data_IF_697236775559
#
_entry.id   IF_697236775559
#
_cell.length_a   1.000
_cell.length_b   1.000
_cell.length_c   1.000
_cell.angle_alpha   90.00
_cell.angle_beta   90.00
_cell.angle_gamma   90.00
#
_symmetry.space_group_name_H-M   'P 1'
#
loop_
_entity.id
_entity.type
_entity.pdbx_description
1 polymer ?
#
# COMPACT_ATOMS: atom_id res chain seq x y z
N UNK A 1 -3.49 -35.98 -13.65
CA UNK A 1 -3.12 -34.70 -13.39
C UNK A 1 -2.55 -34.55 -11.63
N UNK A 2 -2.07 -33.99 -11.43
CA UNK A 2 -1.19 -34.22 -9.68
C UNK A 2 -2.55 -34.02 -8.58
N UNK A 3 -3.64 -33.50 -8.81
CA UNK A 3 -4.41 -33.66 -7.92
C UNK A 3 -4.06 -31.70 -7.13
N UNK A 4 -3.50 -31.12 -7.39
CA UNK A 4 -3.16 -29.67 -6.66
C UNK A 4 -4.27 -28.95 -7.15
N UNK A 5 -5.24 -28.92 -7.78
CA UNK A 5 -6.61 -27.67 -7.89
C UNK A 5 -7.24 -27.85 -7.11
N UNK A 6 -7.91 -26.77 -7.00
CA UNK A 6 -9.32 -26.57 -5.97
C UNK A 6 -10.25 -27.48 -6.30
N UNK A 7 -11.11 -27.62 -5.25
CA UNK A 7 -12.10 -28.07 -5.46
C UNK A 7 -13.09 -27.94 -6.79
N UNK A 8 -13.57 -28.41 -7.73
CA UNK A 8 -14.05 -27.81 -8.62
C UNK A 8 -15.88 -28.30 -8.18
N UNK A 9 -16.61 -28.09 -8.32
CA UNK A 9 -18.02 -28.43 -8.17
C UNK A 9 -18.70 -28.87 -9.30
N UNK A 10 -18.24 -28.17 -10.75
CA UNK A 10 -18.72 -28.89 -12.05
C UNK A 10 -17.38 -28.87 -12.97
N UNK A 11 -17.07 -30.34 -12.84
CA UNK A 11 -16.41 -31.18 -13.70
C UNK A 11 -16.96 -30.66 -14.75
N UNK A 12 -17.23 -29.65 -15.77
CA UNK A 12 -17.05 -29.37 -17.39
C UNK A 12 -15.78 -29.64 -17.81
N UNK A 13 -15.75 -29.77 -19.20
CA UNK A 13 -14.48 -30.16 -19.43
C UNK A 13 -13.71 -28.88 -19.88
N UNK A 14 -12.35 -28.14 -19.82
CA UNK A 14 -12.34 -26.82 -20.28
C UNK A 14 -13.44 -25.42 -19.26
N UNK A 15 -13.08 -24.71 -18.89
CA UNK A 15 -12.31 -24.20 -18.24
C UNK A 15 -12.29 -22.97 -17.53
N UNK A 16 -11.27 -22.82 -16.17
CA UNK A 16 -11.14 -21.92 -15.03
C UNK A 16 -10.75 -21.12 -16.01
N UNK A 17 -11.52 -19.87 -15.84
CA UNK A 17 -11.78 -18.87 -16.33
C UNK A 17 -11.36 -17.27 -15.47
N UNK A 18 -10.19 -17.27 -15.86
CA UNK A 18 -9.65 -16.06 -14.95
C UNK A 18 -9.79 -15.05 -16.32
N UNK A 19 -10.87 -14.31 -16.09
CA UNK A 19 -11.53 -12.82 -16.94
C UNK A 19 -10.57 -12.27 -17.88
N UNK A 20 -9.49 -12.08 -17.77
CA UNK A 20 -8.26 -11.10 -17.21
C UNK A 20 -7.00 -11.60 -17.87
N UNK A 21 -6.76 -13.28 -17.83
CA UNK A 21 -5.70 -13.60 -18.88
C UNK A 21 -6.53 -14.42 -20.06
N UNK A 22 -6.42 -13.89 -21.25
CA UNK A 22 -6.86 -14.25 -22.10
C UNK A 22 -6.59 -16.19 -22.28
N UNK A 23 -7.15 -16.80 -21.85
CA UNK A 23 -6.51 -17.73 -21.31
C UNK A 23 -7.20 -19.26 -20.37
N UNK A 24 -6.65 -20.38 -20.66
CA UNK A 24 -7.25 -21.27 -19.32
C UNK A 24 -6.68 -21.03 -18.09
N UNK A 25 -6.73 -20.52 -16.84
CA UNK A 25 -6.05 -20.41 -15.68
C UNK A 25 -6.60 -21.34 -14.50
N UNK A 26 -5.56 -22.12 -14.29
CA UNK A 26 -6.24 -23.29 -12.79
C UNK A 26 -5.83 -22.52 -11.61
N UNK A 27 -6.68 -22.89 -10.52
CA UNK A 27 -6.48 -22.02 -9.35
C UNK A 27 -5.71 -23.73 -8.46
N UNK A 28 -4.30 -22.84 -7.87
CA UNK A 28 -4.02 -24.46 -7.28
C UNK A 28 -4.95 -23.96 -5.63
N UNK A 29 -4.93 -25.49 -4.93
CA UNK A 29 -5.50 -25.96 -3.44
C UNK A 29 -4.12 -25.57 -2.52
N UNK A 30 -4.01 -24.22 -1.71
CA UNK A 30 -2.96 -24.18 -0.91
C UNK A 30 -3.31 -25.06 -0.07
N UNK A 31 -4.01 -25.71 0.37
CA UNK A 31 -4.24 -26.83 1.54
C UNK A 31 -3.98 -28.12 1.67
N UNK A 32 -3.45 -28.73 -0.18
CA UNK A 32 -2.98 -29.51 -0.33
C UNK A 32 -1.64 -29.58 0.08
N UNK A 33 -0.57 -30.33 1.01
CA UNK A 33 0.42 -30.02 1.36
C UNK A 33 1.37 -30.20 0.05
N UNK A 34 1.03 -31.21 -0.80
CA UNK A 34 2.38 -31.75 -2.27
C UNK A 34 1.95 -30.58 -2.61
N UNK A 35 0.72 -29.73 -2.88
CA UNK A 35 0.53 -28.74 -3.91
C UNK A 35 1.57 -27.66 -3.69
N UNK A 36 1.57 -27.17 -2.36
CA UNK A 36 2.52 -26.30 -1.42
C UNK A 36 3.67 -26.23 -1.53
N UNK A 37 4.03 -27.42 -1.48
CA UNK A 37 5.69 -28.05 -1.36
C UNK A 37 6.21 -27.99 -2.94
N UNK A 38 5.14 -28.52 -4.17
CA UNK A 38 5.57 -27.78 -5.37
C UNK A 38 5.62 -26.52 -5.84
N UNK A 39 4.62 -26.31 -5.42
CA UNK A 39 4.55 -24.74 -5.86
C UNK A 39 5.74 -24.09 -5.31
N UNK A 40 5.99 -23.99 -4.26
CA UNK A 40 7.10 -23.41 -3.51
C UNK A 40 8.60 -23.91 -4.04
N UNK A 41 8.70 -25.04 -4.76
CA UNK A 41 9.95 -25.15 -5.03
C UNK A 41 9.82 -24.57 -6.84
N UNK A 42 9.02 -24.51 -7.57
CA UNK A 42 8.80 -24.08 -8.55
C UNK A 42 8.74 -22.63 -8.36
N UNK A 43 8.40 -21.85 -7.70
CA UNK A 43 8.89 -20.30 -7.45
C UNK A 43 10.46 -20.16 -6.97
N UNK A 44 10.73 -20.96 -6.04
CA UNK A 44 11.98 -20.52 -5.23
C UNK A 44 13.28 -20.67 -6.59
N UNK A 45 12.99 -22.22 -7.50
CA UNK A 45 13.71 -22.55 -8.43
C UNK A 45 13.76 -20.97 -9.60
N UNK A 46 12.77 -20.53 -10.25
CA UNK A 46 12.37 -19.15 -10.65
C UNK A 46 13.53 -18.06 -9.99
N UNK A 47 12.90 -18.00 -9.10
CA UNK A 47 13.84 -17.05 -8.27
C UNK A 47 15.04 -16.86 -8.09
N UNK A 48 15.71 -18.33 -8.14
CA UNK A 48 17.28 -18.20 -7.78
C UNK A 48 18.11 -18.90 -9.28
N UNK A 49 16.66 -18.50 -10.69
CA UNK A 49 17.54 -18.72 -11.80
C UNK A 49 17.66 -17.32 -12.11
N UNK A 50 17.03 -16.34 -11.76
CA UNK A 50 16.60 -15.06 -12.43
C UNK A 50 17.14 -14.07 -11.35
N UNK A 51 17.28 -14.41 -9.96
CA UNK A 51 18.22 -13.59 -8.92
C UNK A 51 17.12 -12.15 -8.59
N UNK A 52 15.64 -12.80 -8.54
CA UNK A 52 14.56 -11.90 -8.16
C UNK A 52 14.45 -12.19 -6.60
N UNK A 53 14.69 -10.67 -6.27
CA UNK A 53 14.46 -10.49 -4.40
C UNK A 53 13.07 -10.07 -4.34
N UNK A 54 12.11 -10.35 -5.17
CA UNK A 54 10.76 -9.38 -4.99
C UNK A 54 9.69 -10.29 -5.51
N UNK A 55 8.47 -10.48 -5.29
CA UNK A 55 7.34 -10.47 -5.25
C UNK A 55 6.26 -9.29 -5.39
N UNK A 56 5.63 -9.42 -5.96
CA UNK A 56 4.00 -8.49 -6.44
C UNK A 56 3.23 -9.98 -6.40
N UNK A 57 2.55 -10.27 -5.42
CA UNK A 57 1.51 -11.09 -5.12
C UNK A 57 0.33 -10.66 -5.38
N UNK A 58 -0.42 -10.81 -6.42
CA UNK A 58 -1.91 -10.26 -6.90
C UNK A 58 -2.53 -11.29 -6.54
N UNK A 59 -4.11 -11.20 -6.55
CA UNK A 59 -5.08 -11.54 -6.42
C UNK A 59 -5.28 -13.10 -5.16
N UNK A 60 -6.00 -13.56 -5.10
CA UNK A 60 -6.16 -14.83 -3.79
C UNK A 60 -7.48 -14.67 -3.26
N UNK A 61 -8.39 -13.17 -3.91
CA UNK A 61 -9.30 -12.59 -3.03
C UNK A 61 -10.43 -12.98 -4.58
N UNK A 62 -10.08 -13.64 -5.46
CA UNK A 62 -11.11 -13.20 -7.05
C UNK A 62 -11.22 -14.67 -7.03
N UNK A 63 -12.50 -15.14 -7.30
CA UNK A 63 -12.75 -16.35 -8.28
C UNK A 63 -12.01 -17.75 -7.50
N UNK A 64 -12.11 -17.91 -5.96
CA UNK A 64 -11.81 -19.21 -5.41
C UNK A 64 -13.37 -19.88 -4.73
N UNK A 65 -13.29 -20.65 -5.34
CA UNK A 65 -14.41 -21.32 -4.70
C UNK A 65 -14.91 -21.69 -3.23
N UNK A 66 -15.91 -21.12 -2.67
CA UNK A 66 -16.62 -20.77 -1.86
C UNK A 66 -17.56 -21.03 -0.89
N UNK A 67 -18.25 -22.21 -1.76
CA UNK A 67 -19.58 -22.85 -1.36
C UNK A 67 -19.41 -24.04 -0.34
N UNK A 68 -20.30 -24.48 0.54
CA UNK A 68 -19.83 -25.28 1.36
C UNK A 68 -19.75 -27.10 1.33
N UNK A 69 -20.20 -27.09 -0.14
CA UNK A 69 -20.16 -28.52 -0.73
C UNK A 69 -18.40 -28.32 -2.06
N UNK A 70 -17.56 -27.38 -1.48
CA UNK A 70 -16.59 -26.81 -2.23
C UNK A 70 -15.08 -28.00 -1.00
N UNK A 71 -15.08 -29.03 -1.26
CA UNK A 71 -14.17 -29.50 0.32
C UNK A 71 -12.71 -29.88 -0.19
N UNK A 72 -12.10 -29.04 0.18
CA UNK A 72 -10.74 -28.84 0.09
C UNK A 72 -9.91 -30.00 0.67
N UNK A 73 -8.66 -29.92 0.29
CA UNK A 73 -7.60 -31.00 0.19
C UNK A 73 -7.32 -31.94 2.08
N UNK A 74 -7.74 -30.29 2.64
CA UNK A 74 -7.52 -30.42 4.38
C UNK A 74 -8.88 -30.78 4.85
N UNK A 75 -9.75 -31.52 3.93
CA UNK A 75 -11.24 -31.36 4.47
C UNK A 75 -11.96 -30.04 4.83
N UNK A 76 -11.71 -29.11 4.88
CA UNK A 76 -12.47 -27.68 4.84
C UNK A 76 -13.35 -27.11 4.27
N UNK A 77 -14.08 -26.71 4.43
CA UNK A 77 -15.16 -26.41 3.01
C UNK A 77 -14.79 -25.13 2.56
N UNK A 78 -15.29 -24.28 1.18
CA UNK A 78 -14.84 -23.49 0.88
C UNK A 78 -15.08 -22.29 1.26
N UNK A 79 -16.10 -22.24 2.48
CA UNK A 79 -16.26 -21.00 3.04
C UNK A 79 -15.31 -21.19 4.20
N UNK A 80 -14.97 -21.97 5.07
CA UNK A 80 -13.92 -21.60 5.50
C UNK A 80 -12.16 -21.31 4.91
N UNK A 81 -11.99 -21.66 3.75
CA UNK A 81 -10.56 -21.51 3.07
C UNK A 81 -10.99 -20.16 2.42
N UNK A 82 -12.09 -19.46 2.00
CA UNK A 82 -12.36 -18.39 1.20
C UNK A 82 -11.18 -17.05 1.89
N UNK A 83 -11.47 -16.86 2.94
CA UNK A 83 -10.71 -15.73 3.53
C UNK A 83 -9.19 -16.68 4.28
N UNK A 84 -8.95 -17.50 3.85
CA UNK A 84 -7.65 -18.04 4.72
C UNK A 84 -6.64 -18.39 3.47
N UNK A 85 -7.19 -18.32 2.07
CA UNK A 85 -6.48 -18.42 0.75
C UNK A 85 -5.21 -17.48 0.72
N UNK A 86 -5.81 -16.45 0.78
CA UNK A 86 -4.80 -14.87 0.82
C UNK A 86 -3.52 -15.35 1.61
N UNK A 87 -3.88 -15.86 3.03
CA UNK A 87 -2.78 -16.24 3.98
C UNK A 87 -1.76 -17.64 3.83
N UNK A 88 -2.56 -18.35 3.22
CA UNK A 88 -1.72 -19.46 2.50
C UNK A 88 -1.00 -19.28 1.45
N UNK A 89 -1.59 -18.57 0.48
CA UNK A 89 -1.10 -18.36 -0.70
C UNK A 89 0.16 -17.07 -0.02
N UNK A 90 0.05 -16.34 0.63
CA UNK A 90 1.45 -15.31 1.29
C UNK A 90 2.23 -16.28 1.53
N UNK A 91 1.90 -17.02 2.62
CA UNK A 91 3.02 -17.89 3.32
C UNK A 91 3.96 -19.01 2.30
N UNK A 92 3.38 -19.73 1.24
CA UNK A 92 3.76 -20.59 0.36
C UNK A 92 5.14 -19.01 -0.33
N UNK A 93 4.69 -18.62 -0.68
CA UNK A 93 5.68 -17.23 -1.98
C UNK A 93 6.78 -16.80 -0.66
N UNK A 94 6.02 -16.28 0.49
CA UNK A 94 7.13 -15.98 1.51
C UNK A 94 8.34 -17.32 1.65
N UNK A 95 7.41 -18.21 2.02
CA UNK A 95 8.82 -19.54 2.38
C UNK A 95 9.78 -19.61 0.95
N UNK A 96 9.04 -19.62 0.04
CA UNK A 96 10.00 -19.57 -1.23
C UNK A 96 11.23 -18.68 -1.60
N UNK A 97 10.61 -17.44 -0.74
CA UNK A 97 11.98 -16.44 -0.80
C UNK A 97 12.76 -16.54 0.23
N UNK A 98 12.10 -16.84 0.89
CA UNK A 98 12.80 -17.33 2.39
C UNK A 98 14.25 -18.58 2.14
N UNK A 99 13.53 -19.36 1.52
CA UNK A 99 14.51 -20.84 0.99
C UNK A 99 15.72 -20.37 0.17
N UNK A 100 15.80 -18.82 -0.77
CA UNK A 100 16.53 -18.36 -1.57
C UNK A 100 17.26 -17.46 -0.73
N UNK A 101 16.91 -16.91 0.22
CA UNK A 101 17.32 -15.24 0.77
C UNK A 101 17.02 -15.49 2.01
N UNK A 102 18.23 -16.52 2.96
CA UNK A 102 17.74 -16.92 4.13
C UNK A 102 18.31 -15.97 4.89
N UNK A 103 18.92 -14.57 4.77
CA UNK A 103 19.32 -13.57 5.99
C UNK A 103 17.95 -12.12 5.82
N UNK A 104 16.96 -12.85 5.32
CA UNK A 104 15.92 -11.87 4.74
C UNK A 104 16.02 -10.70 3.74
N UNK A 105 16.48 -10.83 3.27
CA UNK A 105 16.73 -9.38 2.07
C UNK A 105 16.03 -9.97 0.90
N UNK A 106 14.71 -9.90 1.09
CA UNK A 106 13.88 -10.18 -0.05
C UNK A 106 12.17 -9.16 0.39
N UNK A 107 11.53 -9.07 -0.47
CA UNK A 107 10.42 -8.07 -0.21
C UNK A 107 9.00 -9.22 -0.84
N UNK A 108 7.89 -9.39 -0.21
CA UNK A 108 6.24 -9.82 -0.56
C UNK A 108 5.68 -9.02 -0.47
N UNK A 109 4.80 -8.37 -1.47
CA UNK A 109 4.15 -7.28 -1.33
C UNK A 109 2.35 -7.85 -2.02
N UNK A 110 2.00 -8.48 -1.46
CA UNK A 110 0.50 -8.52 -1.44
C UNK A 110 -0.94 -7.58 -1.88
N UNK A 111 -1.82 -7.92 -1.89
CA UNK A 111 -2.76 -6.76 -2.52
C UNK A 111 -4.18 -7.66 -1.47
N UNK A 112 -4.52 -8.88 -1.57
CA UNK A 112 -5.32 -9.02 -0.68
C UNK A 112 -4.50 -9.57 0.86
N UNK A 113 -5.40 -9.73 2.06
CA UNK A 113 -4.67 -10.52 3.33
C UNK A 113 -6.19 -10.69 4.05
N UNK A 114 -5.82 -11.48 5.13
CA UNK A 114 -6.61 -11.68 5.99
C UNK A 114 -5.97 -11.96 7.94
N UNK A 115 -6.60 -12.61 8.37
CA UNK A 115 -5.68 -12.65 9.84
C UNK A 115 -4.86 -13.62 9.74
N UNK A 116 -3.53 -12.91 9.75
CA UNK A 116 -2.25 -13.82 10.31
C UNK A 116 -1.48 -13.16 8.81
N UNK A 117 -2.38 -12.54 7.58
CA UNK A 117 -1.13 -12.53 6.70
C UNK A 117 -0.19 -11.69 7.05
N UNK A 118 0.00 -10.83 7.96
CA UNK A 118 0.98 -9.47 8.12
C UNK A 118 2.30 -9.74 8.45
N UNK A 119 2.33 -10.99 8.89
CA UNK A 119 3.76 -11.51 9.25
C UNK A 119 4.83 -11.78 7.64
N UNK A 120 4.34 -12.26 6.66
CA UNK A 120 4.77 -13.04 5.65
C UNK A 120 5.14 -11.94 4.42
N UNK A 121 4.23 -10.55 4.72
CA UNK A 121 4.05 -9.80 3.64
C UNK A 121 3.86 -8.26 4.10
N UNK A 122 4.36 -7.14 3.19
CA UNK A 122 4.22 -6.26 2.98
C UNK A 122 2.58 -5.24 1.97
N UNK A 123 2.04 -4.33 2.03
CA UNK A 123 0.54 -4.57 1.24
C UNK A 123 0.85 -3.67 0.55
N UNK A 124 -0.12 -3.69 -0.50
CA UNK A 124 -0.25 -2.84 -1.76
C UNK A 124 -1.77 -2.31 -1.37
N UNK A 125 -2.00 -1.41 -1.94
CA UNK A 125 -3.75 -0.63 -1.80
C UNK A 125 -4.90 -1.43 -2.75
N UNK A 126 -4.10 -1.95 -3.62
CA UNK A 126 -5.17 -2.85 -4.87
C UNK A 126 -5.41 -1.39 -5.87
N UNK A 127 -5.94 -1.61 -6.56
CA UNK A 127 -6.31 -1.21 -8.21
C UNK A 127 -7.09 -0.17 -7.84
N UNK A 128 -6.26 0.70 -6.95
CA UNK A 128 -7.22 2.76 -6.49
C UNK A 128 -7.21 3.12 -7.88
N UNK A 129 -8.90 3.64 -8.04
CA UNK A 129 -8.74 4.95 -9.98
C UNK A 129 -8.49 5.87 -9.14
N UNK A 130 -8.11 6.33 -10.43
CA UNK A 130 -7.82 7.93 -10.59
C UNK A 130 -9.03 8.55 -11.20
N UNK A 131 -10.41 7.89 -10.97
CA UNK A 131 -11.50 8.39 -11.57
C UNK A 131 -12.95 7.80 -11.17
N UNK A 132 -14.12 8.31 -11.17
CA UNK A 132 -15.32 8.33 -10.13
C UNK A 132 -16.05 6.39 -10.40
N UNK A 133 -15.89 6.06 -11.68
CA UNK A 133 -16.16 4.74 -12.33
C UNK A 133 -15.06 3.80 -12.68
N UNK A 134 -15.24 2.95 -12.45
CA UNK A 134 -13.99 1.73 -12.91
C UNK A 134 -13.92 2.16 -14.95
N UNK A 135 -13.61 2.19 -15.29
CA UNK A 135 -13.07 2.69 -16.58
C UNK A 135 -13.61 3.94 -17.53
N UNK A 136 -14.12 4.51 -16.91
CA UNK A 136 -15.16 5.30 -17.30
C UNK A 136 -15.28 6.60 -16.64
N UNK A 137 -15.56 7.93 -17.16
CA UNK A 137 -15.64 9.12 -15.93
C UNK A 137 -15.29 10.20 -15.68
N UNK A 138 -15.37 11.30 -15.41
CA UNK A 138 -14.30 12.61 -15.36
C UNK A 138 -13.01 12.24 -13.93
N UNK A 139 -12.23 12.99 -14.52
CA UNK A 139 -11.31 13.14 -13.48
C UNK A 139 -11.53 13.28 -12.14
N UNK A 140 -10.99 12.55 -11.18
CA UNK A 140 -11.48 12.49 -9.64
C UNK A 140 -10.18 12.93 -8.94
N UNK A 141 -10.52 13.07 -7.70
CA UNK A 141 -9.23 13.38 -6.78
C UNK A 141 -9.85 12.24 -5.52
N UNK A 142 -11.18 11.21 -5.80
CA UNK A 142 -11.53 10.53 -4.50
C UNK A 142 -10.69 9.15 -4.32
N UNK A 143 -9.92 9.05 -5.70
CA UNK A 143 -8.94 7.55 -5.60
C UNK A 143 -7.81 7.95 -4.48
N UNK A 144 -7.11 9.18 -4.24
CA UNK A 144 -6.17 9.57 -3.46
C UNK A 144 -6.71 9.81 -1.94
N UNK A 145 -7.79 10.27 -1.83
CA UNK A 145 -8.60 10.65 -0.64
C UNK A 145 -8.82 9.01 -0.14
N UNK A 146 -9.27 8.52 -0.96
CA UNK A 146 -9.36 6.42 -0.49
C UNK A 146 -7.97 5.95 -0.02
N UNK A 147 -7.24 6.57 -0.97
CA UNK A 147 -5.58 5.62 -0.30
C UNK A 147 -5.14 6.55 0.83
N UNK A 148 -5.18 7.25 1.24
CA UNK A 148 -5.07 7.80 2.19
C UNK A 148 -6.04 7.64 3.48
N UNK A 149 -7.33 7.48 3.61
CA UNK A 149 -8.00 6.67 4.37
C UNK A 149 -7.60 5.48 4.53
N UNK A 150 -7.39 4.63 3.66
CA UNK A 150 -7.15 3.05 3.64
C UNK A 150 -5.52 2.63 4.26
N UNK A 151 -4.66 3.37 4.01
CA UNK A 151 -3.15 3.11 4.92
C UNK A 151 -3.44 3.23 6.21
N UNK A 152 -4.47 4.63 6.74
CA UNK A 152 -4.52 4.36 8.35
C UNK A 152 -5.55 3.16 9.05
N UNK A 153 -6.63 2.86 7.58
CA UNK A 153 -7.11 2.03 7.98
C UNK A 153 -6.59 0.33 8.20
N UNK A 154 -5.55 0.49 7.04
CA UNK A 154 -4.61 -0.63 7.00
C UNK A 154 -3.84 -0.98 8.31
N UNK A 155 -3.02 0.17 9.07
CA UNK A 155 -2.36 0.25 10.09
C UNK A 155 -3.15 -0.20 11.58
N UNK A 156 -4.27 0.74 11.28
CA UNK A 156 -5.42 -0.10 12.75
C UNK A 156 -5.44 -1.51 12.47
N UNK A 157 -5.47 -1.84 11.22
CA UNK A 157 -5.98 -3.53 11.21
C UNK A 157 -4.78 -4.60 11.38
N UNK A 158 -3.44 -3.99 12.10
CA UNK A 158 -2.31 -4.70 11.86
C UNK A 158 -1.51 -4.96 11.06
N UNK A 159 -1.37 -3.66 9.89
CA UNK A 159 -0.67 -3.61 8.20
C UNK A 159 0.52 -3.03 8.34
N UNK A 160 1.66 -3.33 9.07
CA UNK A 160 2.60 -1.89 9.75
C UNK A 160 3.39 -1.05 8.34
N UNK A 161 3.18 -1.98 6.85
CA UNK A 161 3.97 -1.03 5.90
C UNK A 161 2.92 -1.63 4.56
N UNK A 162 2.32 -0.28 4.73
CA UNK A 162 1.62 -0.61 3.17
C UNK A 162 1.57 0.66 2.67
N UNK A 163 1.00 0.55 0.87
CA UNK A 163 1.25 1.68 0.11
C UNK A 163 -0.10 1.49 -1.08
N UNK A 164 0.19 2.69 -1.92
CA UNK A 164 -0.78 2.43 -2.98
C UNK A 164 -0.19 3.05 -4.40
N UNK A 165 -0.46 2.51 -5.43
CA UNK A 165 0.30 2.68 -6.94
C UNK A 165 -0.39 4.87 -7.09
N UNK A 166 0.97 5.11 -6.57
CA UNK A 166 1.27 6.95 -7.19
C UNK A 166 0.52 7.16 -8.39
N UNK A 167 -0.43 7.43 -8.33
CA UNK A 167 -1.08 8.62 -9.17
C UNK A 167 -2.72 7.31 -10.24
N UNK A 168 -2.52 6.37 -8.68
CA UNK A 168 -3.71 5.32 -8.90
C UNK A 168 -3.58 4.39 -10.06
N UNK A 169 -4.33 3.22 -10.05
CA UNK A 169 -4.02 1.94 -11.08
C UNK A 169 -5.02 2.14 -12.15
N UNK A 170 -6.17 2.13 -12.36
CA UNK A 170 -7.03 2.58 -13.46
C UNK A 170 -7.00 4.03 -13.93
N UNK A 171 -6.91 4.20 -15.06
CA UNK A 171 -6.45 5.86 -15.88
C UNK A 171 -6.12 6.93 -15.37
N UNK A 172 -5.10 7.18 -15.38
CA UNK A 172 -3.97 8.34 -15.04
C UNK A 172 -5.06 9.15 -15.55
N UNK A 173 -5.32 10.45 -15.00
CA UNK A 173 -6.51 11.49 -15.56
C UNK A 173 -5.80 13.30 -15.19
N UNK A 174 -5.74 13.31 -13.98
CA UNK A 174 -6.05 14.55 -13.39
C UNK A 174 -3.93 14.65 -13.00
N UNK A 175 -3.47 15.95 -13.52
CA UNK A 175 -1.64 15.80 -13.02
C UNK A 175 -1.66 16.16 -11.98
N UNK A 176 -2.70 17.17 -11.05
CA UNK A 176 -2.37 17.85 -9.84
C UNK A 176 -2.36 16.68 -8.47
N UNK A 177 -3.83 15.65 -8.99
CA UNK A 177 -3.82 14.39 -8.35
C UNK A 177 -2.10 14.15 -8.40
N UNK A 178 -1.83 13.45 -9.54
CA UNK A 178 -0.70 12.88 -9.21
C UNK A 178 0.53 13.44 -8.52
N UNK A 179 0.55 14.85 -8.64
CA UNK A 179 1.34 15.46 -7.83
C UNK A 179 1.18 15.47 -6.36
N UNK A 180 0.05 15.70 -6.12
CA UNK A 180 -0.36 15.55 -4.65
C UNK A 180 -0.25 13.63 -3.89
N UNK A 181 -0.24 12.48 -4.79
CA UNK A 181 -0.30 11.42 -4.50
C UNK A 181 1.08 11.31 -4.42
N UNK A 182 2.13 11.67 -5.27
CA UNK A 182 3.66 11.65 -5.06
C UNK A 182 4.20 12.28 -3.62
N UNK A 183 3.21 13.17 -3.28
CA UNK A 183 3.43 14.22 -2.08
C UNK A 183 3.12 12.54 -0.82
N UNK A 184 2.27 12.16 -1.02
CA UNK A 184 0.97 11.57 0.18
C UNK A 184 1.78 10.24 0.08
N UNK A 185 2.86 9.59 -0.95
CA UNK A 185 3.51 8.36 -1.13
C UNK A 185 4.89 8.51 -0.45
N UNK A 186 5.36 9.73 -0.42
CA UNK A 186 6.72 9.87 0.34
C UNK A 186 6.40 9.44 1.25
N UNK A 187 5.43 9.50 2.31
CA UNK A 187 5.04 9.80 3.76
C UNK A 187 4.41 8.02 4.09
N UNK A 188 4.29 7.26 2.87
CA UNK A 188 3.56 5.72 2.81
C UNK A 188 4.47 4.48 3.59
N UNK A 189 4.22 3.70 3.72
CA UNK A 189 5.25 2.31 3.58
C UNK A 189 5.97 2.00 2.44
N UNK A 190 5.01 2.13 1.24
CA UNK A 190 5.59 1.95 0.03
C UNK A 190 5.78 3.29 -0.79
N UNK A 191 7.03 3.94 -1.77
CA UNK A 191 6.49 4.58 -2.64
C UNK A 191 7.24 4.27 -3.98
N UNK A 192 5.34 3.44 -4.48
CA UNK A 192 5.94 2.92 -6.21
C UNK A 192 4.74 3.42 -7.21
N UNK A 193 5.71 4.10 -8.26
CA UNK A 193 4.85 4.39 -9.47
C UNK A 193 4.65 3.14 -10.28
N UNK A 194 2.92 2.84 -10.26
CA UNK A 194 2.76 1.83 -10.69
C UNK A 194 0.95 2.05 -11.38
N UNK A 195 -0.05 0.96 -11.64
CA UNK A 195 -1.16 1.16 -12.57
C UNK A 195 -0.77 0.63 -13.75
N UNK A 196 -2.24 1.10 -14.33
CA UNK A 196 -2.36 0.78 -15.86
C UNK A 196 -1.79 1.71 -17.13
N UNK A 197 -1.62 1.41 -17.65
CA UNK A 197 -0.83 2.64 -18.99
C UNK A 197 0.77 3.42 -18.26
N UNK A 198 1.23 4.24 -19.20
CA UNK A 198 2.43 4.83 -18.75
C UNK A 198 1.82 6.05 -17.99
N UNK A 199 2.11 6.43 -16.51
CA UNK A 199 2.66 7.96 -15.96
C UNK A 199 4.00 8.38 -15.41
N UNK A 200 4.91 8.22 -15.94
CA UNK A 200 6.10 8.71 -15.13
C UNK A 200 5.92 9.83 -15.81
N UNK A 201 6.71 11.02 -14.61
CA UNK A 201 6.68 12.22 -14.60
C UNK A 201 7.22 12.97 -15.98
N UNK A 202 8.40 12.05 -16.93
CA UNK A 202 9.13 11.93 -18.03
C UNK A 202 8.51 11.84 -19.01
N UNK A 203 6.78 10.87 -19.15
CA UNK A 203 6.00 10.39 -20.24
C UNK A 203 4.63 10.34 -19.60
N UNK A 204 4.20 11.66 -19.03
CA UNK A 204 2.60 11.98 -18.37
C UNK A 204 1.81 11.27 -19.79
N UNK A 205 0.55 10.76 -19.34
CA UNK A 205 -0.68 10.48 -20.25
C UNK A 205 -1.61 11.95 -20.29
N UNK A 206 -1.12 13.19 -20.01
CA UNK A 206 -1.57 14.01 -20.37
C UNK A 206 -0.59 15.27 -21.04
N UNK A 207 -1.01 16.62 -21.38
CA UNK A 207 -0.52 17.58 -22.03
C UNK A 207 0.30 18.78 -20.56
N UNK A 208 2.01 18.72 -20.35
CA UNK A 208 2.72 18.16 -21.60
C UNK A 208 3.15 16.64 -21.51
N UNK A 209 3.50 15.83 -22.06
CA UNK A 209 3.71 14.09 -22.04
C UNK A 209 5.09 14.47 -21.28
N UNK A 210 6.12 15.41 -21.70
CA UNK A 210 7.25 15.56 -20.95
C UNK A 210 7.24 16.75 -19.83
N UNK A 211 6.87 16.70 -18.52
CA UNK A 211 6.44 17.96 -17.94
C UNK A 211 7.63 17.76 -17.15
N UNK A 212 8.05 18.69 -16.91
CA UNK A 212 9.63 19.03 -15.92
C UNK A 212 9.13 19.74 -14.54
N UNK A 213 7.77 19.90 -14.36
CA UNK A 213 7.55 20.14 -12.66
C UNK A 213 7.09 19.04 -12.02
N UNK A 214 6.27 18.08 -13.35
CA UNK A 214 6.15 16.94 -12.46
C UNK A 214 7.62 16.05 -11.75
N UNK A 215 8.50 15.94 -13.24
CA UNK A 215 9.99 15.52 -12.71
C UNK A 215 10.37 16.33 -11.62
N UNK A 216 10.31 17.34 -11.30
CA UNK A 216 10.72 18.49 -10.21
C UNK A 216 10.16 17.75 -8.74
N UNK A 217 8.78 17.77 -8.77
CA UNK A 217 7.95 17.03 -7.85
C UNK A 217 8.57 16.16 -7.30
N UNK A 218 8.52 15.14 -8.52
CA UNK A 218 9.15 13.40 -8.49
C UNK A 218 10.45 13.28 -7.58
N UNK A 219 11.25 14.32 -8.01
CA UNK A 219 12.49 14.64 -7.62
C UNK A 219 12.76 14.85 -6.22
N UNK A 220 12.00 15.59 -6.08
CA UNK A 220 12.01 16.26 -4.80
C UNK A 220 11.58 15.30 -3.62
N UNK A 221 10.47 14.64 -3.52
CA UNK A 221 10.05 13.38 -2.97
C UNK A 221 10.97 12.09 -3.05
N UNK A 222 11.59 11.72 -3.92
CA UNK A 222 12.30 10.59 -4.09
C UNK A 222 13.53 10.98 -3.30
N UNK A 223 14.19 11.99 -3.54
CA UNK A 223 15.33 12.82 -2.64
C UNK A 223 15.17 12.62 -1.17
N UNK A 224 13.63 13.01 -0.56
CA UNK A 224 13.04 13.35 0.58
C UNK A 224 12.80 12.05 1.19
N UNK A 225 12.33 11.10 0.86
CA UNK A 225 12.44 9.67 0.90
C UNK A 225 13.54 8.89 1.31
N UNK A 226 14.55 9.02 0.28
CA UNK A 226 15.96 8.65 0.57
C UNK A 226 16.44 9.14 1.66
N UNK A 227 16.45 10.38 1.94
CA UNK A 227 16.78 11.22 3.39
C UNK A 227 16.55 10.87 4.31
N UNK A 228 15.14 10.47 4.42
CA UNK A 228 14.20 10.08 5.41
C UNK A 228 14.62 8.43 5.62
N UNK A 229 15.08 7.88 5.11
CA UNK A 229 15.38 6.52 5.18
C UNK A 229 15.80 6.08 6.00
N UNK A 230 16.82 6.01 6.96
CA UNK A 230 17.07 6.03 8.49
C UNK A 230 15.85 5.97 9.46
N UNK A 231 15.24 7.15 9.24
CA UNK A 231 13.66 6.95 10.05
C UNK A 231 12.74 5.73 10.04
N UNK A 232 12.93 6.13 8.61
CA UNK A 232 11.58 4.54 8.01
C UNK A 232 12.19 3.35 8.28
N UNK A 233 13.48 3.04 8.32
CA UNK A 233 14.22 1.92 9.03
C UNK A 233 13.80 1.65 9.97
N UNK A 234 14.02 2.87 10.90
CA UNK A 234 13.35 2.94 12.32
C UNK A 234 12.14 2.57 12.87
N UNK A 235 10.81 3.27 12.14
CA UNK A 235 9.75 2.99 12.35
C UNK A 235 9.35 1.71 11.73
N UNK A 236 9.82 1.21 10.75
CA UNK A 236 9.76 -0.13 10.27
C UNK A 236 10.15 -1.28 11.36
N UNK A 237 11.04 -1.45 12.32
CA UNK A 237 11.82 -2.02 12.98
C UNK A 237 10.76 -1.80 13.98
N UNK A 238 9.85 -0.83 14.73
CA UNK A 238 9.32 -1.05 15.56
C UNK A 238 7.68 -1.77 15.06
N UNK A 239 8.03 -1.48 13.60
CA UNK A 239 6.57 -2.72 13.41
C UNK A 239 6.59 -3.99 13.85
N UNK A 240 7.53 -4.65 14.58
CA UNK A 240 7.82 -6.07 15.26
C UNK A 240 6.81 -5.81 16.88
N UNK A 241 6.98 -4.75 17.18
CA UNK A 241 6.00 -4.72 18.62
C UNK A 241 4.54 -3.99 18.13
N UNK A 242 4.28 -4.42 17.09
CA UNK A 242 2.95 -4.29 16.45
C UNK A 242 2.34 -2.73 16.02
N UNK A 243 3.51 -1.81 16.25
CA UNK A 243 3.81 0.14 15.90
C UNK A 243 3.55 -0.08 14.29
N UNK A 244 2.55 0.55 13.57
CA UNK A 244 2.65 0.65 12.40
C UNK A 244 3.98 2.01 11.75
N UNK A 245 3.92 2.03 10.60
CA UNK A 245 4.73 2.89 9.99
C UNK A 245 4.07 4.51 10.19
N UNK A 246 2.99 4.13 9.66
CA UNK A 246 2.22 5.39 9.60
C UNK A 246 1.06 4.82 10.78
N UNK A 247 0.89 6.15 11.67
CA UNK A 247 0.20 5.66 12.69
C UNK A 247 -1.44 6.88 12.32
N UNK A 248 -2.44 6.38 12.79
CA UNK A 248 -3.84 7.38 12.86
C UNK A 248 -3.60 7.86 14.13
N UNK A 249 -3.90 9.20 14.04
CA UNK A 249 -3.90 10.43 14.81
C UNK A 249 -4.43 9.66 16.58
N UNK A 250 -5.61 8.59 16.70
CA UNK A 250 -6.20 7.95 18.14
C UNK A 250 -4.43 7.30 18.78
N UNK A 251 -3.65 6.96 18.10
CA UNK A 251 -2.37 6.29 18.33
C UNK A 251 -2.13 7.45 19.73
N UNK A 252 -2.12 8.34 19.10
CA UNK A 252 -1.24 9.89 20.50
C UNK A 252 -2.30 9.93 21.60
N UNK A 253 -3.41 10.35 21.45
CA UNK A 253 -4.69 10.61 22.38
C UNK A 253 -6.12 10.02 22.64
N UNK A 254 -6.18 8.48 22.69
CA UNK A 254 -7.55 8.25 22.14
C UNK A 254 -8.52 8.78 22.96
N UNK A 255 -8.57 9.75 23.86
CA UNK A 255 -9.11 10.44 24.66
C UNK A 255 -9.60 12.23 24.27
N UNK A 256 -8.85 12.33 22.89
CA UNK A 256 -9.16 13.70 22.61
C UNK A 256 -10.37 13.58 21.13
N UNK A 257 -11.32 13.52 21.22
CA UNK A 257 -12.02 13.26 20.25
C UNK A 257 -11.81 14.25 18.90
N UNK A 258 -11.27 14.90 19.27
CA UNK A 258 -10.81 16.04 17.59
C UNK A 258 -9.93 14.33 16.96
N UNK A 259 -9.04 13.73 17.90
CA UNK A 259 -8.24 13.12 16.90
C UNK A 259 -9.02 11.62 16.47
N UNK A 260 -10.26 10.87 16.91
CA UNK A 260 -10.71 9.89 16.73
C UNK A 260 -11.03 9.46 15.28
N UNK A 261 -11.50 10.46 14.57
CA UNK A 261 -12.30 10.78 13.43
C UNK A 261 -11.06 11.27 12.04
N UNK A 262 -9.92 11.50 12.47
CA UNK A 262 -8.85 12.70 11.70
C UNK A 262 -8.65 11.21 10.50
N UNK A 263 -8.78 11.33 9.64
CA UNK A 263 -8.24 10.57 8.28
C UNK A 263 -7.67 11.11 7.20
N UNK A 264 -7.71 12.25 7.56
CA UNK A 264 -6.86 13.21 6.66
C UNK A 264 -5.59 14.01 7.32
N UNK A 265 -4.86 13.44 8.22
CA UNK A 265 -3.95 13.38 9.09
C UNK A 265 -3.59 12.22 10.04
N UNK A 266 -1.93 12.29 9.73
CA UNK A 266 -1.40 11.02 10.27
C UNK A 266 -0.18 11.61 10.75
N UNK A 267 0.07 10.24 11.47
CA UNK A 267 1.99 10.78 11.60
C UNK A 267 2.32 9.27 11.03
N UNK A 268 3.92 9.93 10.93
CA UNK A 268 4.60 9.14 10.09
C UNK A 268 5.74 8.97 10.63
N UNK A 269 5.81 7.60 10.84
CA UNK A 269 6.57 7.45 12.55
C UNK A 269 6.11 7.53 13.84
N UNK A 270 7.31 7.98 14.60
CA UNK A 270 6.40 8.46 16.08
C UNK A 270 6.33 10.27 16.11
N UNK A 271 6.73 10.78 15.30
CA UNK A 271 7.36 12.35 15.73
C UNK A 271 7.09 13.06 13.83
N UNK A 272 6.82 12.83 12.95
CA UNK A 272 6.40 13.60 11.49
C UNK A 272 4.70 13.72 11.50
N UNK A 273 3.87 14.65 11.45
CA UNK A 273 2.81 14.92 11.37
C UNK A 273 2.62 15.42 10.09
N UNK A 274 1.85 14.59 9.27
CA UNK A 274 1.56 14.92 8.29
C UNK A 274 0.20 15.01 7.42
N UNK A 275 -0.08 16.14 6.92
CA UNK A 275 -1.36 16.45 6.44
C UNK A 275 -1.66 16.95 4.58
N UNK A 276 -1.44 15.51 3.73
CA UNK A 276 -1.93 15.95 2.52
C UNK A 276 -3.01 16.26 2.33
N UNK A 277 -2.75 16.99 0.95
CA UNK A 277 -3.86 17.53 0.20
C UNK A 277 -4.35 16.29 -1.08
N UNK A 278 -5.68 16.47 -0.98
CA UNK A 278 -6.33 15.68 -1.90
C UNK A 278 -6.81 16.03 -2.56
N UNK A 279 -7.86 17.12 -2.21
CA UNK A 279 -8.56 18.03 -3.55
C UNK A 279 -8.03 18.98 -5.14
N UNK A 280 -8.40 18.39 -5.39
CA UNK A 280 -7.83 19.19 -7.07
C UNK A 280 -8.55 21.06 -6.55
N UNK A 281 -7.61 21.71 -7.14
CA UNK A 281 -7.54 23.45 -6.73
C UNK A 281 -7.38 24.10 -5.51
N UNK A 282 -7.12 23.00 -4.44
CA UNK A 282 -6.67 23.30 -3.49
C UNK A 282 -5.77 24.51 -2.97
N UNK A 283 -5.16 25.04 -2.10
CA UNK A 283 -4.48 25.67 -2.10
C UNK A 283 -3.58 26.33 -0.58
N UNK A 284 -4.76 25.80 0.18
CA UNK A 284 -4.85 26.04 1.46
C UNK A 284 -5.10 24.94 2.41
N UNK A 285 -5.08 24.42 3.57
CA UNK A 285 -5.34 22.94 4.16
C UNK A 285 -5.12 23.70 5.77
N UNK A 286 -6.13 23.05 6.48
CA UNK A 286 -6.71 23.59 7.81
C UNK A 286 -5.40 22.18 8.08
N UNK A 287 -4.92 22.02 9.52
CA UNK A 287 -4.12 21.30 10.51
C UNK A 287 -4.36 21.54 11.35
N UNK A 288 -5.18 20.30 12.10
CA UNK A 288 -4.70 20.26 13.86
C UNK A 288 -3.88 19.79 14.73
N UNK A 289 -2.81 20.24 15.48
CA UNK A 289 -1.85 19.83 15.88
C UNK A 289 -2.33 19.24 17.05
N UNK A 290 -2.03 18.01 17.76
CA UNK A 290 -2.20 17.33 19.05
C UNK A 290 -1.87 17.67 20.35
N UNK A 291 -1.78 17.33 21.28
CA UNK A 291 -1.05 17.93 22.06
C UNK A 291 0.51 18.12 22.27
N UNK A 292 0.95 19.16 22.51
CA UNK A 292 2.27 19.49 22.06
C UNK A 292 2.93 20.17 21.45
N UNK A 293 4.27 20.66 21.13
CA UNK A 293 4.82 21.26 20.06
C UNK A 293 5.46 20.68 19.47
N UNK A 294 4.70 21.72 18.17
CA UNK A 294 5.21 20.97 16.73
C UNK A 294 6.63 22.15 16.00
N UNK A 295 6.88 21.59 14.95
CA UNK A 295 7.53 22.24 14.40
C UNK A 295 7.30 22.19 12.77
N UNK A 296 7.49 23.28 11.65
CA UNK A 296 7.71 23.08 10.26
C UNK A 296 9.28 22.18 9.68
N UNK A 297 8.55 21.05 8.74
CA UNK A 297 9.42 20.55 8.68
C UNK A 297 10.58 20.80 7.72
N UNK A 298 10.20 22.04 6.91
CA UNK A 298 10.70 22.22 6.14
C UNK A 298 11.33 23.67 6.06
N UNK A 299 10.33 24.58 7.24
CA UNK A 299 11.30 25.51 7.69
C UNK A 299 10.65 25.59 9.54
N UNK A 300 11.98 25.25 9.73
CA UNK A 300 11.88 25.01 11.63
C UNK A 300 12.27 26.46 12.04
N UNK A 301 12.38 27.54 11.38
CA UNK A 301 12.24 28.50 12.48
C UNK A 301 10.24 28.97 12.69
N UNK A 302 9.42 27.68 12.31
CA UNK A 302 8.25 28.00 12.50
C UNK A 302 7.79 27.20 13.70
N UNK A 303 6.77 27.38 14.31
CA UNK A 303 6.50 26.40 15.83
C UNK A 303 5.07 26.71 16.24
N UNK A 304 4.24 25.67 16.46
CA UNK A 304 3.13 25.98 16.53
C UNK A 304 2.82 25.22 17.73
N UNK A 305 1.96 25.57 18.69
CA UNK A 305 1.29 25.00 19.86
C UNK A 305 0.10 24.04 19.20
N UNK A 306 -0.09 22.64 19.96
CA UNK A 306 -0.83 21.70 20.09
C UNK A 306 -2.27 22.06 20.63
N UNK A 307 -3.39 21.24 20.28
CA UNK A 307 -4.65 21.25 20.82
C UNK A 307 -4.97 22.75 19.95
N UNK A 308 -4.87 22.95 18.64
CA UNK A 308 -5.68 24.57 17.67
C UNK A 308 -5.17 23.36 16.13
N UNK A 309 -6.44 24.21 15.89
CA UNK A 309 -6.33 24.49 14.30
C UNK A 309 -5.58 25.34 13.45
N UNK A 310 -4.64 25.26 12.47
CA UNK A 310 -4.22 26.66 12.24
C UNK A 310 -4.34 26.45 10.28
N UNK A 311 -4.59 27.05 9.64
CA UNK A 311 -4.43 27.26 8.04
C UNK A 311 -3.33 27.61 7.31
N UNK A 312 -2.67 26.74 6.45
CA UNK A 312 -1.87 26.69 6.06
C UNK A 312 -1.90 27.22 4.27
N UNK A 313 -1.07 28.24 3.88
CA UNK A 313 -1.23 27.53 2.02
C UNK A 313 -0.41 26.18 1.85
N UNK A 314 -0.64 25.85 0.88
CA UNK A 314 -0.40 24.62 0.21
C UNK A 314 0.02 24.60 -1.56
N UNK A 315 1.03 24.96 -2.05
CA UNK A 315 1.72 25.23 -2.95
C UNK A 315 1.69 23.88 -3.52
N UNK A 316 1.77 23.29 -5.26
CA UNK A 316 1.41 22.14 -5.60
C UNK A 316 2.60 21.19 -5.36
N UNK A 317 3.86 21.74 -5.23
CA UNK A 317 5.25 20.72 -4.53
C UNK A 317 5.05 20.36 -3.25
N UNK A 318 4.54 20.92 -2.47
CA UNK A 318 4.42 21.37 -1.12
C UNK A 318 3.58 20.17 -0.32
N UNK A 319 3.84 19.19 0.42
CA UNK A 319 2.91 18.67 1.93
C UNK A 319 3.15 19.44 2.99
N UNK A 320 1.95 19.43 3.65
CA UNK A 320 2.33 20.10 5.10
C UNK A 320 3.01 18.51 6.23
N UNK A 321 4.05 18.68 7.01
CA UNK A 321 4.51 17.97 7.36
C UNK A 321 5.19 18.92 8.99
N UNK A 322 5.15 18.03 9.85
CA UNK A 322 5.29 19.01 11.26
C UNK A 322 6.04 17.96 11.70
N UNK A 323 7.33 18.33 12.44
CA UNK A 323 8.13 17.25 13.44
C UNK A 323 7.92 18.04 14.52
N UNK A 324 7.60 16.37 15.07
CA UNK A 324 7.16 17.08 17.04
C UNK A 324 8.61 17.79 17.39
N UNK A 325 8.87 18.74 18.38
CA UNK A 325 9.52 19.31 18.60
C UNK A 325 10.62 18.46 19.69
N UNK A 326 11.95 18.75 20.11
CA UNK A 326 12.81 17.79 19.79
C UNK A 326 12.67 16.70 19.52
N UNK A 327 12.13 15.74 18.22
CA UNK A 327 12.68 14.91 17.71
C UNK A 327 13.82 14.93 16.65
N UNK A 328 14.47 13.62 17.15
CA UNK A 328 15.67 13.51 16.01
C UNK A 328 14.90 12.58 14.89
N UNK A 329 14.73 13.73 13.71
CA UNK A 329 14.49 13.49 12.38
C UNK A 329 15.39 14.22 11.32
N UNK A 330 16.08 13.19 10.28
CA UNK A 330 16.92 13.43 9.37
C UNK A 330 16.52 15.08 8.63
N UNK A 331 17.29 16.08 8.37
CA UNK A 331 16.63 17.05 7.66
C UNK A 331 16.00 17.21 6.19
N UNK A 332 15.09 17.81 5.92
CA UNK A 332 15.18 18.32 4.51
C UNK A 332 15.66 17.92 3.22
#
# INVERSE_FOLDING_TARGET
MRGYLVPDPAARPGNPNCADIGGTSFIMDPTNPAAQVWWRDEVAAFLATYGIQGIKLDRGEEHIPSEATDIYADGRTGREVRNDYPTLQAKIHHDALASVYPDGDFVLVSRPAYTGTAQYSIFWGGDIPGSESFGAGPATDLGLRSAIISQQRAAILGVPIWGSDTGGYYQFKDREVFARWIEFSAFSGIMEIGGTGTHAPWNMPTTPAFDQEMIDIYRRYTTLRATLQPYIVAAARQAATGLPIVRPLPFLDRHDPKLADRWDEFLFGPDLLVAPVWKVGERGRLVYFPKGRWRSYFDRTQSYRGRRTVKFPVPLDTVLVFEREGATVPGP
#
